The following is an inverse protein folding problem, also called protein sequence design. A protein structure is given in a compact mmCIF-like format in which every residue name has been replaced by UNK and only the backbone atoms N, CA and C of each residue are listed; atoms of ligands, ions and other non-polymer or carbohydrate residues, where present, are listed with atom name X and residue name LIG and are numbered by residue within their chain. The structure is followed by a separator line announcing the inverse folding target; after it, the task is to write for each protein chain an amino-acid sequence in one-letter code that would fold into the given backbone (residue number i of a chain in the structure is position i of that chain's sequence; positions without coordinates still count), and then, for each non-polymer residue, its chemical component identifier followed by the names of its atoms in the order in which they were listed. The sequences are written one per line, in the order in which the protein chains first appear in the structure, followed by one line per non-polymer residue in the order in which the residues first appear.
data_IF_127968461165
#
_entry.id   IF_127968461165
#
_cell.length_a   1.000
_cell.length_b   1.000
_cell.length_c   1.000
_cell.angle_alpha   90.00
_cell.angle_beta   90.00
_cell.angle_gamma   90.00
#
_symmetry.space_group_name_H-M   'P 1'
#
loop_
_entity.id
_entity.type
_entity.pdbx_description
1 polymer ?
#
# COMPACT_ATOMS: atom_id res chain seq x y z
N UNK A 1 -2.34 36.85 6.20
CA UNK A 1 -2.69 36.14 7.17
C UNK A 1 -2.45 34.48 7.04
N UNK A 2 -1.43 33.82 7.95
CA UNK A 2 -0.88 32.60 7.68
C UNK A 2 -1.33 31.35 7.54
N UNK A 3 -1.16 30.35 6.22
CA UNK A 3 -1.50 28.83 6.40
C UNK A 3 -0.65 28.30 7.81
N UNK A 4 -1.47 27.60 8.71
CA UNK A 4 -0.66 26.98 9.64
C UNK A 4 -1.40 26.51 11.38
N UNK A 5 -2.60 26.98 11.37
CA UNK A 5 -3.85 26.70 12.44
C UNK A 5 -3.60 25.22 12.64
N UNK A 6 -2.90 24.44 13.29
CA UNK A 6 -3.03 23.28 13.44
C UNK A 6 -4.61 22.95 13.72
N UNK A 7 -4.96 21.90 13.42
CA UNK A 7 -5.95 21.11 12.94
C UNK A 7 -6.89 20.71 14.81
N UNK A 8 -7.62 21.07 15.38
CA UNK A 8 -8.14 20.65 16.45
C UNK A 8 -7.91 19.20 16.62
N UNK A 9 -6.94 18.43 17.85
CA UNK A 9 -7.28 17.08 17.98
C UNK A 9 -8.56 16.09 17.91
N UNK A 10 -9.41 16.90 17.82
CA UNK A 10 -10.61 16.57 18.37
C UNK A 10 -11.35 15.84 16.66
N UNK A 11 -10.72 16.73 15.63
CA UNK A 11 -11.48 16.37 14.14
C UNK A 11 -10.36 15.41 13.89
N UNK A 12 -9.32 14.95 14.86
CA UNK A 12 -8.39 14.10 14.18
C UNK A 12 -8.74 12.45 15.21
N UNK A 13 -9.89 12.47 15.94
CA UNK A 13 -10.61 11.37 16.88
C UNK A 13 -11.26 10.17 15.46
N UNK A 14 -11.42 10.81 14.25
CA UNK A 14 -12.31 9.65 13.65
C UNK A 14 -10.97 9.32 12.55
N UNK A 15 -10.89 7.91 12.48
CA UNK A 15 -10.39 6.92 11.94
C UNK A 15 -10.41 7.42 10.58
N UNK A 16 -8.89 7.67 9.45
CA UNK A 16 -8.70 8.52 8.48
C UNK A 16 -9.84 7.45 7.86
N UNK A 17 -10.22 8.15 6.76
CA UNK A 17 -10.80 7.53 5.57
C UNK A 17 -10.33 6.58 4.57
N UNK A 18 -9.09 7.43 4.78
CA UNK A 18 -8.20 7.24 3.62
C UNK A 18 -6.56 6.24 4.40
N UNK A 19 -6.27 5.49 4.06
CA UNK A 19 -4.36 5.22 4.55
C UNK A 19 -3.80 5.54 3.38
N UNK A 20 -2.23 5.71 3.34
CA UNK A 20 -1.36 5.71 2.17
C UNK A 20 -0.26 5.48 2.80
N UNK A 21 0.72 4.31 1.79
CA UNK A 21 1.54 4.39 2.20
C UNK A 21 2.76 3.73 0.48
N UNK A 22 3.49 4.09 0.55
CA UNK A 22 4.32 4.09 -0.72
C UNK A 22 5.46 2.82 -0.16
N UNK A 23 6.21 2.42 -1.74
CA UNK A 23 6.85 0.98 -1.35
C UNK A 23 7.81 0.81 -2.97
N UNK A 24 8.86 1.02 -2.65
CA UNK A 24 10.35 1.35 -3.34
C UNK A 24 10.02 -0.48 -4.27
N UNK A 25 10.00 -0.24 -5.76
CA UNK A 25 10.42 -1.41 -6.82
C UNK A 25 11.83 -1.26 -6.67
N UNK A 26 11.78 -3.22 -6.77
CA UNK A 26 12.83 -3.71 -7.49
C UNK A 26 12.97 -3.91 -9.31
N UNK A 27 14.08 -3.69 -9.90
CA UNK A 27 14.30 -3.72 -10.87
C UNK A 27 14.23 -4.99 -11.47
N UNK A 28 13.85 -5.88 -12.03
CA UNK A 28 14.18 -7.21 -12.08
C UNK A 28 14.86 -7.40 -13.65
N UNK A 29 13.64 -7.01 -14.39
CA UNK A 29 14.08 -7.10 -15.95
C UNK A 29 14.36 -5.64 -16.30
N UNK A 30 15.71 -5.66 -17.72
CA UNK A 30 15.64 -4.42 -18.48
C UNK A 30 14.50 -3.08 -18.71
N UNK A 31 13.31 -4.41 -18.97
CA UNK A 31 12.27 -3.19 -19.27
C UNK A 31 11.48 -2.84 -17.94
N UNK A 32 12.06 -3.24 -17.08
CA UNK A 32 11.31 -2.55 -16.11
C UNK A 32 11.72 -1.19 -15.41
N UNK A 33 10.84 -0.30 -15.66
CA UNK A 33 11.29 1.20 -15.32
C UNK A 33 12.19 1.47 -14.13
N UNK A 34 13.16 2.36 -14.15
CA UNK A 34 14.30 2.81 -12.90
C UNK A 34 13.28 3.58 -12.33
N UNK A 35 13.32 3.49 -11.19
CA UNK A 35 12.98 4.66 -9.98
C UNK A 35 11.34 4.44 -9.93
N UNK A 36 10.76 3.30 -9.96
CA UNK A 36 9.20 2.47 -9.87
C UNK A 36 8.83 2.39 -8.08
N UNK A 37 7.38 2.88 -7.83
CA UNK A 37 7.13 2.23 -6.75
C UNK A 37 5.58 2.31 -6.85
N UNK A 38 5.49 1.20 -5.76
CA UNK A 38 4.04 0.96 -5.79
C UNK A 38 3.04 1.70 -4.74
N UNK A 39 2.29 2.60 -4.75
CA UNK A 39 1.56 3.40 -4.12
C UNK A 39 0.07 2.32 -4.18
N UNK A 40 0.15 2.18 -2.46
CA UNK A 40 -0.80 1.53 -1.39
C UNK A 40 -1.86 2.84 -1.49
N UNK A 41 -2.94 2.81 -1.71
CA UNK A 41 -4.50 3.19 -1.11
C UNK A 41 -5.30 2.52 -0.18
N UNK A 42 -5.71 2.57 1.28
CA UNK A 42 -6.98 1.92 1.81
C UNK A 42 -8.12 2.58 2.23
N UNK A 43 -9.12 2.67 1.36
CA UNK A 43 -10.21 3.72 1.18
C UNK A 43 -10.64 2.60 2.69
N UNK A 44 -11.20 3.21 3.38
CA UNK A 44 -11.67 2.77 4.84
C UNK A 44 -13.28 3.01 5.26
N UNK A 45 -13.52 3.91 4.55
CA UNK A 45 -14.83 4.36 4.45
C UNK A 45 -15.35 5.32 3.33
N UNK A 46 -15.90 4.83 2.97
CA UNK A 46 -17.65 6.28 1.84
C UNK A 46 -16.54 7.53 2.54
N UNK A 47 -16.64 7.93 0.88
CA UNK A 47 -16.63 9.99 0.64
C UNK A 47 -17.71 10.19 0.00
N UNK A 48 -18.07 10.88 0.22
CA UNK A 48 -19.09 11.76 -0.47
C UNK A 48 -18.23 13.38 -0.70
N UNK A 49 -17.81 14.08 -1.79
CA UNK A 49 -17.60 15.34 -1.97
C UNK A 49 -18.47 16.04 -2.99
N UNK A 50 -19.27 17.35 -2.20
CA UNK A 50 -19.91 17.95 -2.80
C UNK A 50 -19.22 19.19 -3.17
N UNK A 51 -19.36 19.18 -5.04
CA UNK A 51 -18.67 20.50 -5.61
C UNK A 51 -19.73 21.36 -6.16
N UNK A 52 -19.56 22.39 -6.63
CA UNK A 52 -20.87 23.45 -7.45
C UNK A 52 -21.42 22.22 -8.77
N UNK A 53 -20.25 21.56 -9.51
CA UNK A 53 -20.49 21.42 -10.71
C UNK A 53 -20.80 19.52 -10.49
N UNK A 54 -21.26 19.13 -8.90
CA UNK A 54 -22.14 17.68 -9.18
C UNK A 54 -21.03 17.43 -7.63
N UNK A 55 -21.68 16.28 -7.08
CA UNK A 55 -21.19 15.21 -6.30
C UNK A 55 -20.43 13.99 -6.46
N UNK A 56 -19.22 13.74 -5.92
CA UNK A 56 -18.40 12.64 -6.19
C UNK A 56 -18.18 11.76 -5.16
N UNK A 57 -18.90 10.61 -5.56
CA UNK A 57 -18.38 9.58 -4.72
C UNK A 57 -17.43 8.71 -4.58
N UNK A 58 -16.74 8.03 -3.73
CA UNK A 58 -15.53 7.04 -3.21
C UNK A 58 -15.92 6.49 -2.38
N UNK A 59 -15.95 5.17 -3.29
CA UNK A 59 -16.77 4.02 -2.22
C UNK A 59 -15.58 3.56 -1.14
N UNK A 60 -15.96 2.87 0.03
CA UNK A 60 -15.66 2.78 1.21
C UNK A 60 -14.70 0.92 0.38
N UNK A 61 -14.27 0.19 1.61
CA UNK A 61 -13.83 -0.78 1.86
C UNK A 61 -13.44 -1.46 0.32
N UNK A 62 -12.23 -0.90 0.00
CA UNK A 62 -11.03 -0.93 -1.12
C UNK A 62 -10.05 -0.68 -0.68
N UNK A 63 -9.32 -1.72 -1.65
CA UNK A 63 -7.74 -0.77 -1.52
C UNK A 63 -7.33 -0.98 -3.16
N UNK A 64 -6.78 0.06 -3.32
CA UNK A 64 -6.33 1.00 -4.55
C UNK A 64 -4.69 0.38 -4.85
N UNK A 65 -3.97 -0.03 -5.38
CA UNK A 65 -2.53 -0.37 -5.97
C UNK A 65 -2.73 0.94 -7.24
N UNK A 66 -1.42 1.33 -7.21
CA UNK A 66 -0.87 2.35 -8.26
C UNK A 66 0.26 2.27 -8.52
N UNK A 67 0.67 1.89 -9.67
CA UNK A 67 2.24 1.66 -10.42
C UNK A 67 2.35 2.93 -10.66
N UNK A 68 3.78 3.47 -9.78
CA UNK A 68 4.40 5.24 -10.94
C UNK A 68 5.76 5.12 -10.94
N UNK A 69 5.47 5.66 -11.94
CA UNK A 69 6.92 5.78 -12.52
C UNK A 69 7.62 7.70 -12.73
N UNK A 70 8.38 7.90 -11.81
CA UNK A 70 8.78 9.64 -11.75
C UNK A 70 7.35 9.77 -10.80
N UNK A 71 6.44 11.23 -11.41
CA UNK A 71 5.45 11.56 -11.34
C UNK A 71 4.14 10.61 -11.88
N UNK A 72 3.97 10.24 -12.63
CA UNK A 72 2.85 9.64 -13.30
C UNK A 72 2.30 8.22 -12.72
N UNK A 73 1.14 7.88 -12.79
CA UNK A 73 0.42 6.24 -12.58
C UNK A 73 0.90 5.66 -13.45
N UNK A 74 1.48 4.78 -13.86
CA UNK A 74 1.44 4.11 -15.31
C UNK A 74 0.59 3.10 -15.10
N UNK A 75 0.01 2.50 -14.16
CA UNK A 75 -1.20 1.45 -14.05
C UNK A 75 -1.88 1.66 -12.63
N UNK A 76 -3.46 1.44 -12.86
CA UNK A 76 -4.07 1.10 -11.18
C UNK A 76 -4.90 0.02 -11.43
N UNK A 77 -4.76 -0.62 -10.06
CA UNK A 77 -5.86 -1.94 -9.63
C UNK A 77 -6.66 -1.06 -8.32
N UNK A 78 -7.71 -1.69 -8.38
CA UNK A 78 -8.56 -1.25 -6.93
C UNK A 78 -9.05 -2.76 -6.64
N UNK A 79 -9.05 -3.35 -5.75
CA UNK A 79 -9.11 -4.54 -5.37
C UNK A 79 -10.52 -4.56 -3.78
N UNK A 80 -11.28 -5.35 -3.51
CA UNK A 80 -12.81 -5.32 -2.76
C UNK A 80 -11.36 -5.29 -1.21
N UNK A 81 -11.90 -5.21 -0.19
CA UNK A 81 -11.27 -5.60 1.20
C UNK A 81 -10.85 -7.17 1.09
N UNK A 82 -11.92 -7.85 1.08
CA UNK A 82 -11.75 -9.07 1.03
C UNK A 82 -10.57 -9.84 0.10
N UNK A 83 -10.27 -9.24 -0.51
CA UNK A 83 -9.55 -9.86 -1.82
C UNK A 83 -8.13 -9.09 -1.29
N UNK A 84 -8.17 -8.03 -0.58
CA UNK A 84 -7.07 -7.23 -0.36
C UNK A 84 -6.00 -7.92 0.89
N UNK A 85 -7.20 -8.79 1.60
CA UNK A 85 -6.94 -9.60 3.19
C UNK A 85 -6.32 -11.11 2.86
N UNK A 86 -7.08 -11.33 1.76
CA UNK A 86 -6.45 -12.29 1.01
C UNK A 86 -5.11 -12.39 0.40
N UNK A 87 -4.78 -11.20 -0.45
CA UNK A 87 -3.16 -11.22 -1.23
C UNK A 87 -2.20 -10.97 0.64
N UNK A 88 -2.96 -10.28 1.65
CA UNK A 88 -1.58 -9.95 2.42
C UNK A 88 -1.77 -11.23 3.40
N UNK A 89 -2.28 -11.91 3.45
CA UNK A 89 -2.46 -12.96 3.98
C UNK A 89 -1.31 -14.66 3.21
N UNK A 90 -1.30 -14.56 1.85
CA UNK A 90 -0.68 -14.49 1.01
C UNK A 90 1.12 -14.70 0.95
N UNK A 91 1.04 -13.48 1.33
CA UNK A 91 2.65 -12.27 1.17
C UNK A 91 2.80 -12.66 2.26
N UNK A 92 2.33 -12.69 3.67
CA UNK A 92 2.07 -12.77 4.63
C UNK A 92 3.27 -14.71 4.75
N UNK A 93 2.41 -15.58 4.28
CA UNK A 93 2.87 -16.81 4.52
C UNK A 93 3.85 -17.20 3.98
N UNK A 94 4.10 -16.39 2.87
CA UNK A 94 5.30 -17.24 1.19
C UNK A 94 6.86 -16.20 2.18
N UNK A 95 6.54 -15.28 2.63
CA UNK A 95 7.67 -14.71 3.42
C UNK A 95 8.38 -15.13 4.52
N UNK A 96 6.74 -15.39 5.67
CA UNK A 96 7.35 -16.82 7.01
C UNK A 96 7.91 -18.33 6.17
N UNK A 97 7.62 -18.34 4.82
CA UNK A 97 7.97 -19.79 4.59
C UNK A 97 9.97 -19.65 4.35
N UNK A 98 9.58 -18.52 3.72
CA UNK A 98 11.36 -17.53 2.96
C UNK A 98 12.25 -18.23 4.11
N UNK A 99 11.99 -17.25 5.65
CA UNK A 99 12.76 -17.33 6.54
C UNK A 99 12.71 -18.59 7.36
N UNK A 100 11.69 -19.35 7.55
CA UNK A 100 12.06 -20.70 7.88
C UNK A 100 12.96 -21.55 6.92
N UNK A 101 13.23 -21.36 5.73
CA UNK A 101 13.81 -22.09 4.78
C UNK A 101 15.49 -21.55 5.03
N UNK A 102 15.63 -20.63 5.12
CA UNK A 102 17.08 -19.87 5.52
C UNK A 102 17.21 -20.45 7.04
N UNK A 103 16.44 -20.28 7.82
CA UNK A 103 16.44 -20.78 9.02
C UNK A 103 17.67 -22.68 9.03
N UNK A 104 16.70 -23.24 8.72
CA UNK A 104 16.90 -24.83 8.00
C UNK A 104 18.50 -24.65 7.71
N UNK A 105 18.52 -24.15 6.30
CA UNK A 105 20.43 -23.77 5.63
C UNK A 105 21.30 -23.76 6.60
N UNK A 106 21.16 -22.47 7.62
CA UNK A 106 21.96 -22.23 8.68
C UNK A 106 22.30 -23.05 9.47
N UNK A 107 21.22 -23.82 9.69
CA UNK A 107 21.63 -24.85 11.17
C UNK A 107 22.13 -26.63 10.60
N UNK A 108 22.11 -26.44 8.98
CA UNK A 108 22.79 -27.60 8.25
C UNK A 108 24.21 -27.58 8.38
N UNK A 109 25.41 -26.36 8.63
CA UNK A 109 26.77 -25.97 8.66
C UNK A 109 27.23 -26.60 9.68
N UNK A 110 28.33 -27.94 9.06
CA UNK A 110 28.59 -27.98 9.89
C UNK A 110 30.23 -27.35 10.68
N UNK A 111 30.17 -27.47 11.89
CA UNK A 111 31.24 -27.09 12.65
C UNK A 111 32.72 -26.99 11.56
N UNK A 112 33.34 -25.47 11.48
CA UNK A 112 34.36 -25.31 11.06
C UNK A 112 35.66 -25.92 11.84
N UNK A 113 36.74 -26.90 10.93
CA UNK A 113 37.87 -27.76 12.15
C UNK A 113 38.53 -26.54 12.58
#
# INVERSE_FOLDING_TARGET
MGCGSSLPRELLANRPAKSVRFFAGIKVDDRDPEGGFLRVSCYLKEQIFSMPEGTVRIPGHHVRFSVWVGEEAQSVLSIPESEARELARFITDELERLDDAEAATEGSKPPSP
#
